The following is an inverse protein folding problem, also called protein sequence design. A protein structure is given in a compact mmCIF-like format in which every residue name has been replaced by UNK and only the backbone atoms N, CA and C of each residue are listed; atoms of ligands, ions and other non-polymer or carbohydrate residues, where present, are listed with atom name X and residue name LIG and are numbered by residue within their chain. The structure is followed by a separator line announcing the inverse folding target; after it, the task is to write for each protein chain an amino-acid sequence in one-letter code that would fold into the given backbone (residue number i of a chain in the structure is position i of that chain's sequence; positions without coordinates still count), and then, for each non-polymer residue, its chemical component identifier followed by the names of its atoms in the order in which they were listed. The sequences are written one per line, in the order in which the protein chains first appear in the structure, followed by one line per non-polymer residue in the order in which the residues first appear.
data_IF_874235987097
#
_entry.id   IF_874235987097
#
_cell.length_a   1.000
_cell.length_b   1.000
_cell.length_c   1.000
_cell.angle_alpha   90.00
_cell.angle_beta   90.00
_cell.angle_gamma   90.00
#
_symmetry.space_group_name_H-M   'P 1'
#
loop_
_entity.id
_entity.type
_entity.pdbx_description
1 polymer ?
#
# COMPACT_ATOMS: atom_id res chain seq x y z
N UNK A 1 1.84 9.12 -7.56
CA UNK A 1 3.09 9.93 -7.20
C UNK A 1 4.18 8.79 -7.03
N UNK A 2 4.94 8.41 -7.65
CA UNK A 2 6.20 7.66 -7.74
C UNK A 2 7.11 8.28 -6.44
N UNK A 3 7.07 7.19 -5.34
CA UNK A 3 8.02 7.64 -4.28
C UNK A 3 9.42 7.00 -4.52
N UNK A 4 9.96 7.53 -5.68
CA UNK A 4 11.47 6.86 -5.80
C UNK A 4 11.84 7.35 -4.06
N UNK A 5 12.41 6.60 -3.78
CA UNK A 5 13.50 7.10 -2.14
C UNK A 5 14.86 7.11 -2.87
N UNK A 6 15.25 8.34 -3.43
CA UNK A 6 16.80 8.35 -3.94
C UNK A 6 17.90 8.39 -2.42
N UNK A 7 17.30 8.31 -1.28
CA UNK A 7 17.48 7.73 -0.02
C UNK A 7 16.73 6.98 0.69
N UNK A 8 16.57 5.94 1.47
CA UNK A 8 16.10 5.59 2.45
C UNK A 8 16.38 5.64 3.87
N UNK A 9 17.81 6.13 4.15
CA UNK A 9 18.81 6.94 4.75
C UNK A 9 17.83 7.41 5.55
N UNK A 10 17.50 8.58 5.67
CA UNK A 10 16.55 8.85 6.75
C UNK A 10 15.71 8.21 7.71
N UNK A 11 15.29 7.03 6.71
CA UNK A 11 14.20 5.82 7.49
C UNK A 11 14.47 5.21 8.44
N UNK A 12 15.51 4.69 7.87
CA UNK A 12 16.17 3.66 8.19
C UNK A 12 17.19 4.42 9.79
N UNK A 13 17.73 5.03 9.19
CA UNK A 13 18.84 5.81 10.47
C UNK A 13 18.20 6.82 11.54
N UNK A 14 17.08 7.20 11.00
CA UNK A 14 15.84 7.98 12.31
C UNK A 14 15.83 7.53 13.42
N UNK A 15 15.86 6.93 14.56
CA UNK A 15 15.31 6.25 15.62
C UNK A 15 13.62 7.16 16.08
N UNK A 16 13.71 8.27 15.99
CA UNK A 16 12.18 8.56 15.92
C UNK A 16 11.25 7.74 14.92
N UNK A 17 11.64 7.30 13.91
CA UNK A 17 10.80 6.61 12.95
C UNK A 17 10.89 5.29 13.18
N UNK A 18 10.20 5.10 13.87
CA UNK A 18 9.79 3.13 14.03
C UNK A 18 9.84 2.24 12.78
N UNK A 19 8.96 2.84 11.96
CA UNK A 19 8.30 1.86 10.97
C UNK A 19 7.44 3.27 10.45
N UNK A 20 7.42 2.68 8.87
CA UNK A 20 6.94 4.05 7.61
C UNK A 20 6.25 3.17 6.38
N UNK A 21 5.30 3.24 6.37
CA UNK A 21 3.74 2.81 4.81
C UNK A 21 3.90 3.37 4.32
N UNK A 22 4.37 3.13 3.20
CA UNK A 22 3.83 3.92 2.00
C UNK A 22 3.00 3.14 0.35
N UNK A 23 2.18 3.42 -0.23
CA UNK A 23 1.95 2.78 -1.45
C UNK A 23 3.03 3.13 -3.13
N UNK A 24 2.89 2.05 -3.56
CA UNK A 24 3.85 2.55 -5.02
C UNK A 24 5.29 2.36 -4.08
N UNK A 25 5.98 1.99 -3.26
CA UNK A 25 7.14 1.44 -3.23
C UNK A 25 8.31 1.23 -4.18
N UNK A 26 8.82 2.15 -4.08
CA UNK A 26 9.81 2.13 -4.58
C UNK A 26 11.54 2.84 -4.66
N UNK A 27 12.15 1.76 -3.79
CA UNK A 27 13.35 2.23 -3.13
C UNK A 27 14.55 2.02 -4.03
N UNK A 28 16.00 2.57 -3.69
CA UNK A 28 17.38 2.48 -4.83
C UNK A 28 17.94 1.07 -4.63
N UNK A 29 17.91 0.82 -5.44
CA UNK A 29 18.63 -0.47 -5.95
C UNK A 29 17.68 -1.74 -5.66
N UNK A 30 16.43 -1.31 -6.01
CA UNK A 30 15.56 -2.53 -6.14
C UNK A 30 15.62 -3.21 -7.28
N UNK A 31 16.10 -2.13 -7.96
CA UNK A 31 16.22 -2.94 -9.86
C UNK A 31 17.49 -4.10 -9.85
N UNK A 32 18.68 -3.69 -8.90
CA UNK A 32 19.26 -4.71 -8.80
C UNK A 32 19.13 -5.71 -7.41
N UNK A 33 18.01 -5.87 -7.18
CA UNK A 33 17.50 -6.59 -6.00
C UNK A 33 18.16 -6.13 -4.69
N UNK A 34 18.11 -5.24 -4.41
CA UNK A 34 18.51 -4.50 -3.18
C UNK A 34 17.38 -5.05 -2.11
N UNK A 35 17.42 -5.38 -1.01
CA UNK A 35 16.21 -6.28 0.02
C UNK A 35 15.72 -4.79 -0.10
N UNK A 36 14.22 -4.97 1.05
CA UNK A 36 12.93 -3.85 1.20
C UNK A 36 13.81 -3.58 2.25
N UNK A 37 14.04 -1.57 2.76
CA UNK A 37 14.28 -1.56 4.26
C UNK A 37 13.32 -1.96 5.10
N UNK A 38 13.99 -2.53 6.31
CA UNK A 38 13.48 -2.94 7.00
C UNK A 38 11.87 -2.04 7.67
N UNK A 39 12.37 -0.85 7.92
CA UNK A 39 11.30 -0.20 8.62
C UNK A 39 10.17 -0.07 7.11
N UNK A 40 10.28 -0.39 5.96
CA UNK A 40 9.12 0.27 5.03
C UNK A 40 8.20 -1.25 4.94
N UNK A 41 7.00 -0.97 5.14
CA UNK A 41 5.69 -1.96 4.30
C UNK A 41 4.96 -1.10 3.28
N UNK A 42 5.23 -1.72 2.40
CA UNK A 42 4.08 -1.29 1.05
C UNK A 42 2.63 -1.53 0.63
N UNK A 43 1.54 -0.96 1.36
CA UNK A 43 0.43 -0.85 0.92
C UNK A 43 0.14 -1.09 -0.25
N UNK A 44 -1.09 -1.52 -0.76
CA UNK A 44 -1.58 -1.65 -1.82
C UNK A 44 -2.41 -0.47 -2.32
N UNK A 45 -2.59 0.59 -3.08
CA UNK A 45 -3.26 1.49 -3.35
C UNK A 45 -4.98 1.35 -3.57
N UNK A 46 -4.91 -0.36 -3.47
CA UNK A 46 -6.83 -0.58 -3.67
C UNK A 46 -7.50 0.14 -4.66
N UNK A 47 -8.62 -0.11 -4.24
CA UNK A 47 -10.03 0.10 -5.51
C UNK A 47 -10.18 1.23 -5.35
N UNK A 48 -10.65 2.22 -4.41
CA UNK A 48 -10.84 3.88 -4.57
C UNK A 48 -9.73 4.75 -5.02
N UNK A 49 -10.30 5.26 -6.05
CA UNK A 49 -9.87 6.05 -7.54
C UNK A 49 -10.35 7.12 -7.02
N UNK A 50 -10.03 8.55 -6.34
CA UNK A 50 -10.60 9.85 -6.29
C UNK A 50 -10.74 10.36 -7.68
N UNK A 51 -9.91 9.82 -8.57
CA UNK A 51 -9.57 11.09 -9.74
C UNK A 51 -10.73 10.59 -10.61
N UNK A 52 -11.61 9.30 -10.72
CA UNK A 52 -12.40 9.57 -11.91
C UNK A 52 -13.41 8.85 -11.28
N UNK A 53 -14.50 8.83 -12.09
CA UNK A 53 -16.54 9.08 -11.37
C UNK A 53 -16.62 7.80 -10.56
N UNK A 54 -15.68 6.27 -11.89
CA UNK A 54 -16.13 5.18 -10.32
C UNK A 54 -15.34 4.66 -9.46
N UNK A 55 -14.36 5.27 -9.28
CA UNK A 55 -13.47 5.11 -8.31
C UNK A 55 -13.60 5.95 -6.99
N UNK A 56 -14.43 7.21 -7.24
CA UNK A 56 -15.35 7.79 -6.24
C UNK A 56 -16.71 6.74 -5.54
N UNK A 57 -17.21 6.14 -6.21
CA UNK A 57 -18.49 5.17 -5.95
C UNK A 57 -17.56 3.45 -5.77
N UNK A 58 -17.25 3.46 -4.14
CA UNK A 58 -16.51 1.99 -4.21
C UNK A 58 -17.73 0.94 -3.79
N UNK A 59 -18.64 1.37 -3.70
CA UNK A 59 -20.14 0.89 -3.82
C UNK A 59 -20.54 -0.19 -5.25
N UNK A 60 -20.03 0.68 -6.30
CA UNK A 60 -20.19 -0.17 -7.32
C UNK A 60 -19.08 -1.12 -7.91
N UNK A 61 -18.36 -1.08 -7.20
CA UNK A 61 -17.62 -2.63 -7.27
C UNK A 61 -18.30 -3.63 -6.50
N UNK A 62 -19.06 -3.32 -5.30
CA UNK A 62 -19.73 -4.28 -4.50
C UNK A 62 -20.66 -4.87 -5.10
N UNK A 63 -21.76 -3.87 -5.77
CA UNK A 63 -22.72 -4.68 -6.52
C UNK A 63 -22.06 -5.49 -7.72
N UNK A 64 -21.20 -5.35 -8.02
CA UNK A 64 -20.40 -6.05 -9.04
C UNK A 64 -19.91 -7.52 -8.87
N UNK A 65 -20.04 -7.31 -7.29
CA UNK A 65 -19.49 -8.59 -6.56
C UNK A 65 -21.12 -9.64 -6.40
N UNK A 66 -22.02 -9.24 -6.09
CA UNK A 66 -23.02 -9.43 -5.53
C UNK A 66 -23.85 -10.24 -6.40
N UNK A 67 -23.57 -10.17 -7.69
CA UNK A 67 -23.72 -11.06 -8.88
C UNK A 67 -23.17 -12.31 -9.20
N UNK A 68 -22.05 -12.43 -8.63
CA UNK A 68 -20.88 -13.46 -8.96
C UNK A 68 -21.07 -14.85 -7.99
N UNK A 69 -20.95 -15.69 -8.47
CA UNK A 69 -21.60 -17.04 -7.57
C UNK A 69 -20.29 -17.01 -6.64
N UNK A 70 -21.02 -17.44 -5.30
CA UNK A 70 -19.88 -17.63 -4.10
C UNK A 70 -19.37 -19.00 -4.87
N UNK A 71 -17.49 -18.53 -5.12
CA UNK A 71 -17.10 -19.84 -4.99
C UNK A 71 -17.77 -21.23 -4.01
N UNK A 72 -18.02 -21.84 -4.93
CA UNK A 72 -18.59 -23.59 -4.01
C UNK A 72 -17.09 -23.85 -4.18
N UNK A 73 -16.74 -24.14 -2.98
CA UNK A 73 -15.78 -25.13 -2.50
C UNK A 73 -15.57 -26.63 -3.37
N UNK A 74 -16.33 -26.92 -4.26
CA UNK A 74 -16.47 -28.06 -4.75
C UNK A 74 -15.94 -28.18 -6.15
N UNK A 75 -15.34 -29.14 -6.37
CA UNK A 75 -14.52 -29.89 -7.64
C UNK A 75 -14.88 -29.19 -9.16
N UNK A 76 -14.30 -28.94 -10.04
CA UNK A 76 -14.18 -28.93 -11.25
C UNK A 76 -15.87 -28.98 -12.25
N UNK A 77 -16.16 -27.64 -12.30
CA UNK A 77 -17.14 -27.27 -13.27
C UNK A 77 -16.37 -25.77 -14.45
N UNK A 78 -16.23 -25.65 -15.08
CA UNK A 78 -15.62 -24.44 -16.02
C UNK A 78 -15.61 -23.04 -15.17
N UNK A 79 -14.91 -22.49 -15.05
CA UNK A 79 -15.63 -20.81 -14.61
C UNK A 79 -15.47 -20.78 -16.21
N UNK A 80 -17.20 -20.22 -16.64
CA UNK A 80 -17.83 -19.71 -17.15
C UNK A 80 -16.64 -18.74 -18.12
N UNK A 81 -16.00 -18.58 -17.98
CA UNK A 81 -14.47 -17.61 -18.97
C UNK A 81 -14.45 -18.80 -20.51
N UNK A 82 -14.85 -17.58 -21.50
CA UNK A 82 -14.58 -18.05 -22.81
C UNK A 82 -13.52 -17.33 -22.75
N UNK A 83 -12.80 -16.70 -22.25
CA UNK A 83 -11.81 -15.41 -23.06
C UNK A 83 -10.20 -16.17 -22.21
N UNK A 84 -9.45 -16.04 -23.03
CA UNK A 84 -7.81 -16.12 -22.12
C UNK A 84 -7.26 -14.87 -21.47
N UNK A 85 -6.58 -14.48 -22.37
CA UNK A 85 -6.37 -12.50 -21.81
C UNK A 85 -7.21 -11.18 -22.52
N UNK A 86 -7.44 -10.39 -21.47
CA UNK A 86 -8.04 -9.31 -22.00
C UNK A 86 -7.20 -8.09 -21.71
N UNK A 87 -7.12 -7.14 -22.49
CA UNK A 87 -6.44 -5.99 -23.05
C UNK A 87 -7.46 -4.73 -22.86
N UNK A 88 -7.65 -3.65 -21.56
CA UNK A 88 -8.57 -2.51 -21.87
C UNK A 88 -7.52 -1.81 -21.93
N UNK A 89 -6.59 -1.70 -22.69
CA UNK A 89 -5.75 -0.24 -22.46
C UNK A 89 -5.06 0.21 -23.84
N UNK A 90 -4.94 1.59 -24.57
CA UNK A 90 -4.10 1.79 -25.43
C UNK A 90 -2.65 2.08 -25.17
N UNK A 91 -2.26 1.98 -26.33
CA UNK A 91 -0.83 2.49 -26.29
C UNK A 91 -0.50 4.15 -25.61
N UNK A 92 0.30 4.02 -24.80
CA UNK A 92 0.69 5.26 -23.59
C UNK A 92 2.45 5.71 -23.96
N UNK A 93 2.47 7.16 -24.46
CA UNK A 93 3.82 7.57 -24.21
C UNK A 93 4.15 7.97 -22.69
N UNK A 94 3.18 7.91 -21.75
CA UNK A 94 3.20 8.58 -20.25
C UNK A 94 3.20 7.47 -19.61
N UNK A 95 3.19 6.28 -20.18
CA UNK A 95 2.78 5.32 -19.27
C UNK A 95 3.75 3.82 -20.54
N UNK A 96 4.66 3.98 -20.13
CA UNK A 96 5.98 2.97 -20.90
C UNK A 96 5.56 1.74 -20.96
N UNK A 97 5.13 1.02 -19.80
CA UNK A 97 4.64 -0.20 -19.82
C UNK A 97 3.46 -0.77 -20.05
N UNK A 98 2.57 -0.07 -20.49
CA UNK A 98 1.60 -0.42 -21.57
C UNK A 98 2.31 -0.44 -23.38
N UNK A 99 2.55 0.34 -22.91
CA UNK A 99 3.64 0.36 -24.45
C UNK A 99 4.32 -0.75 -25.26
N UNK A 100 5.20 -1.13 -24.17
CA UNK A 100 5.76 -2.44 -24.18
C UNK A 100 4.89 -3.20 -24.06
N UNK A 101 4.35 -3.76 -23.42
CA UNK A 101 3.43 -4.48 -23.27
C UNK A 101 2.48 -5.06 -24.68
N UNK A 102 1.92 -4.01 -25.68
CA UNK A 102 1.40 -3.55 -26.55
C UNK A 102 2.26 -4.13 -27.86
N UNK A 103 3.84 -3.57 -27.45
CA UNK A 103 4.94 -4.13 -28.59
C UNK A 103 4.95 -5.54 -28.78
N UNK A 104 4.64 -6.03 -27.56
CA UNK A 104 5.43 -7.49 -27.52
C UNK A 104 4.02 -8.43 -28.31
N UNK A 105 2.96 -7.99 -27.75
CA UNK A 105 1.79 -8.35 -28.28
C UNK A 105 1.57 -8.43 -29.87
N UNK A 106 2.04 -7.49 -30.36
CA UNK A 106 2.19 -7.14 -31.81
C UNK A 106 3.36 -7.55 -32.70
N UNK A 107 4.51 -7.98 -31.76
CA UNK A 107 5.31 -9.11 -32.20
C UNK A 107 5.11 -9.86 -32.35
N UNK A 108 4.22 -11.03 -31.69
CA UNK A 108 3.54 -11.69 -31.35
C UNK A 108 3.08 -12.49 -32.88
N UNK A 109 2.04 -11.50 -33.12
CA UNK A 109 1.14 -11.01 -34.08
C UNK A 109 2.12 -11.21 -35.75
N UNK A 110 2.54 -10.08 -35.54
CA UNK A 110 4.28 -10.39 -36.58
C UNK A 110 4.53 -11.33 -37.29
N UNK A 111 5.17 -12.33 -35.66
CA UNK A 111 5.90 -13.94 -36.00
C UNK A 111 4.49 -14.85 -36.44
N UNK A 112 3.03 -14.66 -36.07
CA UNK A 112 2.06 -15.24 -36.39
C UNK A 112 1.41 -14.77 -38.22
N UNK A 113 2.65 -14.90 -38.80
CA UNK A 113 2.27 -14.19 -40.16
C UNK A 113 1.07 -12.43 -40.06
N UNK A 114 1.16 -11.67 -39.33
CA UNK A 114 0.60 -11.04 -39.35
C UNK A 114 -1.10 -10.82 -38.67
N UNK A 115 -1.26 -12.04 -38.19
CA UNK A 115 -2.82 -12.42 -38.10
C UNK A 115 -2.78 -11.94 -36.10
N UNK A 116 -4.36 -11.81 -36.24
CA UNK A 116 -4.48 -11.74 -34.94
C UNK A 116 -4.14 -12.57 -33.80
N UNK A 117 -4.22 -12.41 -32.54
CA UNK A 117 -4.40 -13.67 -31.58
C UNK A 117 -5.58 -13.86 -31.20
N UNK A 118 -5.65 -15.07 -31.42
CA UNK A 118 -7.16 -15.75 -31.04
C UNK A 118 -7.30 -15.88 -29.30
N UNK A 119 -6.36 -15.43 -28.76
CA UNK A 119 -6.10 -15.78 -27.22
C UNK A 119 -6.30 -14.33 -26.53
N UNK A 120 -6.41 -13.50 -27.48
CA UNK A 120 -6.21 -12.09 -27.07
C UNK A 120 -7.31 -10.90 -27.00
N UNK A 121 -8.06 -10.79 -26.23
CA UNK A 121 -9.22 -9.69 -26.30
C UNK A 121 -8.62 -8.17 -26.20
N UNK A 122 -9.22 -7.15 -27.50
CA UNK A 122 -8.63 -5.92 -27.44
C UNK A 122 -9.68 -4.82 -27.16
N UNK A 123 -10.47 -4.43 -26.41
CA UNK A 123 -11.40 -3.39 -26.41
C UNK A 123 -10.97 -1.90 -25.98
N UNK A 124 -10.23 -1.54 -26.32
CA UNK A 124 -9.72 -0.12 -26.11
C UNK A 124 -9.01 0.62 -27.68
N UNK A 125 -9.74 1.27 -28.32
CA UNK A 125 -9.37 1.95 -29.34
C UNK A 125 -8.51 3.53 -28.87
N UNK A 126 -7.68 3.97 -29.41
CA UNK A 126 -7.12 5.18 -29.20
C UNK A 126 -8.46 6.13 -29.00
N UNK A 127 -8.50 7.16 -28.22
CA UNK A 127 -9.66 7.59 -28.09
C UNK A 127 -10.59 7.45 -27.42
N UNK A 128 -11.11 5.91 -26.64
CA UNK A 128 -12.22 5.93 -26.60
C UNK A 128 -12.32 5.22 -25.17
N UNK A 129 -12.76 5.67 -24.52
CA UNK A 129 -13.20 4.89 -22.84
C UNK A 129 -14.22 4.36 -23.33
N UNK A 130 -13.58 2.92 -22.64
CA UNK A 130 -13.95 1.98 -22.29
C UNK A 130 -15.24 1.91 -21.42
N UNK A 131 -16.65 2.37 -21.18
CA UNK A 131 -17.71 1.84 -20.31
C UNK A 131 -17.20 1.18 -19.02
N UNK A 132 -17.40 1.57 -17.72
CA UNK A 132 -17.13 0.59 -16.51
C UNK A 132 -17.18 -0.80 -16.49
N UNK A 133 -18.78 -0.92 -17.46
CA UNK A 133 -19.73 -1.90 -16.68
C UNK A 133 -18.93 -2.83 -18.05
N UNK A 134 -18.76 -2.37 -19.40
CA UNK A 134 -18.46 -3.50 -20.63
C UNK A 134 -16.67 -3.96 -20.01
N UNK A 135 -15.95 -2.77 -19.67
CA UNK A 135 -15.01 -3.56 -18.80
C UNK A 135 -15.14 -4.50 -17.62
N UNK A 136 -16.04 -4.43 -17.08
CA UNK A 136 -15.79 -5.10 -15.79
C UNK A 136 -17.12 -6.52 -16.66
N UNK A 137 -17.88 -6.62 -17.40
CA UNK A 137 -17.90 -7.46 -18.25
C UNK A 137 -16.65 -8.33 -18.88
N UNK A 138 -16.24 -7.60 -19.79
CA UNK A 138 -14.51 -8.62 -19.81
C UNK A 138 -13.81 -8.88 -18.92
N UNK A 139 -13.58 -8.46 -18.04
CA UNK A 139 -12.95 -9.27 -16.99
C UNK A 139 -13.71 -9.92 -16.33
N UNK A 140 -14.71 -10.31 -16.18
CA UNK A 140 -15.81 -11.37 -15.80
C UNK A 140 -15.61 -12.52 -16.83
N UNK A 141 -15.28 -12.30 -18.27
CA UNK A 141 -15.32 -13.60 -18.83
C UNK A 141 -14.25 -13.81 -19.62
N UNK A 142 -12.82 -13.17 -18.92
CA UNK A 142 -11.69 -13.71 -19.14
C UNK A 142 -10.66 -14.81 -18.08
N UNK A 143 -10.23 -15.12 -17.93
CA UNK A 143 -9.33 -15.94 -17.14
C UNK A 143 -7.92 -14.76 -16.69
N UNK A 144 -7.41 -13.91 -17.30
CA UNK A 144 -6.36 -12.86 -17.24
C UNK A 144 -6.57 -12.03 -17.84
N UNK A 145 -6.41 -10.48 -16.95
CA UNK A 145 -6.74 -9.43 -17.26
C UNK A 145 -4.83 -8.16 -17.64
N UNK A 146 -4.61 -8.33 -18.75
CA UNK A 146 -3.35 -7.31 -18.45
C UNK A 146 -2.96 -5.92 -17.73
N UNK A 147 -2.09 -6.50 -16.78
CA UNK A 147 -2.01 -4.83 -15.95
C UNK A 147 -0.67 -4.64 -15.85
N UNK A 148 -0.08 -4.13 -16.85
CA UNK A 148 1.09 -2.67 -16.54
C UNK A 148 1.35 -1.60 -15.85
N UNK A 149 2.37 -1.43 -15.48
CA UNK A 149 2.55 -0.64 -14.92
C UNK A 149 1.62 0.98 -14.74
N UNK A 150 1.75 1.68 -14.28
CA UNK A 150 0.48 2.98 -14.77
C UNK A 150 1.44 4.03 -14.31
N UNK A 151 1.27 5.12 -13.71
CA UNK A 151 2.29 6.16 -13.42
C UNK A 151 2.81 6.08 -11.92
N UNK A 152 2.66 4.91 -11.56
CA UNK A 152 3.94 3.80 -10.36
C UNK A 152 3.48 2.65 -10.76
N UNK A 153 3.91 2.00 -9.98
CA UNK A 153 4.43 0.16 -9.72
C UNK A 153 3.08 -0.46 -9.59
N UNK A 154 2.43 0.41 -8.54
CA UNK A 154 0.95 -0.42 -8.37
C UNK A 154 -0.18 0.16 -9.49
N UNK A 155 -1.66 -0.56 -9.54
CA UNK A 155 -2.56 0.40 -10.34
C UNK A 155 -3.73 -0.26 -9.21
N UNK A 156 -5.44 0.37 -9.69
CA UNK A 156 -6.25 0.09 -9.40
C UNK A 156 -6.69 -0.82 -10.16
N UNK A 157 -6.45 -1.37 -11.42
CA UNK A 157 -6.76 -1.98 -12.36
C UNK A 157 -6.45 -3.49 -11.87
N UNK A 158 -5.60 -3.87 -11.15
CA UNK A 158 -5.17 -4.82 -10.57
C UNK A 158 -6.06 -5.66 -9.45
N UNK A 159 -6.37 -4.39 -8.91
CA UNK A 159 -7.45 -4.94 -7.22
C UNK A 159 -8.50 -4.85 -7.65
N UNK A 160 -8.94 -4.03 -9.02
CA UNK A 160 -10.17 -4.52 -9.78
C UNK A 160 -10.33 -5.25 -10.48
N UNK A 161 -9.39 -6.54 -10.56
CA UNK A 161 -9.48 -7.50 -11.42
C UNK A 161 -9.58 -8.79 -10.65
N UNK A 162 -8.68 -8.29 -9.77
CA UNK A 162 -9.07 -9.32 -8.37
C UNK A 162 -10.22 -9.41 -7.87
N UNK A 163 -10.58 -8.33 -7.79
CA UNK A 163 -12.12 -8.06 -6.95
C UNK A 163 -13.16 -8.34 -7.84
N UNK A 164 -13.35 -8.63 -8.98
CA UNK A 164 -14.29 -9.25 -10.36
C UNK A 164 -13.47 -10.59 -10.90
N UNK A 165 -13.05 -11.19 -9.90
CA UNK A 165 -12.34 -12.70 -10.05
C UNK A 165 -11.90 -13.35 -11.34
N UNK A 166 -10.92 -12.30 -11.78
CA UNK A 166 -9.84 -12.48 -12.53
C UNK A 166 -8.59 -12.49 -12.28
N UNK A 167 -7.52 -13.38 -13.39
CA UNK A 167 -6.10 -12.87 -12.91
C UNK A 167 -5.42 -11.65 -13.49
N UNK A 168 -5.20 -10.65 -12.59
CA UNK A 168 -3.91 -10.13 -13.00
C UNK A 168 -2.37 -10.47 -13.43
N UNK A 169 -2.28 -10.01 -14.94
CA UNK A 169 -0.90 -10.06 -15.01
C UNK A 169 -0.11 -9.25 -15.26
N UNK A 170 0.91 -8.98 -14.38
CA UNK A 170 1.59 -8.21 -13.91
C UNK A 170 3.57 -8.39 -14.41
N UNK A 171 4.14 -6.83 -14.29
CA UNK A 171 5.56 -7.10 -14.26
C UNK A 171 5.74 -7.70 -13.09
N UNK A 172 7.19 -7.90 -12.50
CA UNK A 172 8.04 -7.85 -11.73
C UNK A 172 7.79 -6.93 -10.79
N UNK A 173 8.19 -6.36 -9.54
CA UNK A 173 8.38 -5.22 -9.14
C UNK A 173 8.72 -5.13 -7.86
N UNK A 174 9.51 -4.28 -6.76
CA UNK A 174 9.03 -3.76 -5.34
C UNK A 174 7.66 -4.42 -4.49
N UNK A 175 6.51 -4.85 -5.70
CA UNK A 175 5.67 -4.58 -5.11
C UNK A 175 5.32 -6.22 -4.82
N UNK A 176 5.58 -7.13 -5.55
CA UNK A 176 5.50 -8.59 -5.77
C UNK A 176 5.61 -9.43 -4.78
N UNK A 177 5.71 -9.28 -3.22
CA UNK A 177 5.54 -9.78 -2.00
C UNK A 177 4.16 -8.98 -1.72
N UNK A 178 3.71 -8.09 -2.13
CA UNK A 178 1.85 -7.51 -1.88
C UNK A 178 0.93 -8.39 -2.48
N UNK A 179 1.53 -9.44 -3.32
CA UNK A 179 0.92 -10.39 -4.18
C UNK A 179 1.08 -11.56 -3.65
N UNK A 180 1.90 -12.02 -2.55
CA UNK A 180 1.67 -13.25 -2.20
C UNK A 180 0.32 -13.67 -1.68
N UNK A 181 0.02 -14.88 -1.97
CA UNK A 181 -1.27 -15.64 -1.86
C UNK A 181 -2.16 -15.15 -2.32
N UNK A 182 -2.27 -13.99 -3.41
CA UNK A 182 -3.13 -13.63 -4.06
C UNK A 182 -2.76 -14.51 -5.79
N UNK A 183 -4.18 -14.81 -6.75
CA UNK A 183 -3.86 -15.16 -7.71
C UNK A 183 -3.39 -14.07 -9.11
N UNK A 184 -2.15 -13.78 -8.63
CA UNK A 184 -1.72 -13.16 -9.98
C UNK A 184 -0.40 -13.99 -10.34
N UNK A 185 0.02 -13.44 -11.56
CA UNK A 185 1.02 -13.76 -12.60
C UNK A 185 1.77 -12.58 -12.73
N UNK A 186 2.83 -13.21 -12.64
CA UNK A 186 4.16 -12.08 -12.22
C UNK A 186 5.24 -12.28 -13.35
N UNK A 187 5.53 -11.38 -14.80
CA UNK A 187 6.54 -11.74 -15.56
C UNK A 187 7.44 -11.30 -15.39
N UNK A 188 8.89 -11.49 -15.56
CA UNK A 188 9.96 -10.81 -15.51
C UNK A 188 10.12 -10.19 -16.09
N UNK A 189 9.68 -10.49 -17.68
CA UNK A 189 9.81 -9.61 -18.71
C UNK A 189 8.89 -9.87 -19.85
N UNK A 190 8.24 -9.20 -20.35
CA UNK A 190 7.15 -9.36 -21.73
C UNK A 190 6.97 -10.31 -22.28
N UNK A 191 8.35 -10.55 -22.73
CA UNK A 191 8.63 -11.83 -23.22
C UNK A 191 8.09 -13.26 -23.15
N UNK A 192 8.16 -13.03 -21.51
CA UNK A 192 7.59 -14.57 -21.09
C UNK A 192 6.28 -14.57 -21.35
N UNK A 193 5.13 -13.38 -21.92
CA UNK A 193 4.20 -13.32 -21.90
C UNK A 193 3.62 -14.64 -23.46
N UNK A 194 3.09 -15.71 -23.02
CA UNK A 194 2.65 -16.47 -24.33
C UNK A 194 1.32 -16.90 -24.13
N UNK A 195 0.50 -17.70 -24.81
CA UNK A 195 -0.69 -18.22 -24.33
C UNK A 195 -0.26 -19.63 -24.25
N UNK A 196 0.66 -20.80 -24.23
CA UNK A 196 1.00 -21.49 -23.44
C UNK A 196 1.50 -21.45 -21.91
N UNK A 197 2.11 -19.94 -21.30
CA UNK A 197 2.81 -19.54 -20.35
C UNK A 197 0.94 -19.30 -19.61
N UNK A 198 -0.20 -18.49 -20.01
CA UNK A 198 -1.09 -18.25 -19.40
C UNK A 198 -1.84 -20.09 -18.91
N UNK A 199 -1.93 -20.92 -20.02
CA UNK A 199 -2.42 -21.86 -19.60
C UNK A 199 -2.13 -22.60 -18.38
N UNK A 200 -0.40 -22.82 -18.66
CA UNK A 200 0.21 -23.39 -17.08
C UNK A 200 -0.03 -22.56 -15.97
N UNK A 201 0.45 -21.28 -15.86
CA UNK A 201 -0.33 -20.63 -14.62
C UNK A 201 -2.09 -20.82 -14.61
N UNK A 202 -2.84 -21.05 -15.36
CA UNK A 202 -4.31 -21.68 -15.30
C UNK A 202 -4.47 -22.38 -14.65
N UNK A 203 -3.73 -23.99 -15.45
CA UNK A 203 -3.56 -24.76 -14.56
C UNK A 203 -3.09 -24.54 -12.97
N UNK A 204 -1.98 -24.42 -12.70
CA UNK A 204 -1.18 -23.96 -11.20
C UNK A 204 -2.40 -22.98 -10.78
N UNK A 205 -2.93 -22.11 -11.06
CA UNK A 205 -3.90 -21.40 -10.35
C UNK A 205 -5.16 -21.86 -9.72
N UNK A 206 -5.91 -22.62 -10.69
CA UNK A 206 -7.56 -23.67 -10.75
C UNK A 206 -7.20 -24.28 -9.56
N UNK A 207 -5.80 -25.03 -9.74
CA UNK A 207 -5.67 -26.39 -8.83
C UNK A 207 -5.52 -25.23 -6.75
N UNK A 208 -5.29 -24.66 -6.84
CA UNK A 208 -4.69 -24.02 -5.52
C UNK A 208 -5.86 -22.83 -5.15
N UNK A 209 -7.19 -22.67 -6.01
CA UNK A 209 -8.12 -21.63 -5.82
C UNK A 209 -8.58 -21.49 -4.44
N UNK A 210 -8.96 -22.55 -3.57
CA UNK A 210 -9.21 -22.39 -2.31
C UNK A 210 -7.97 -22.04 -1.40
N UNK A 211 -7.19 -21.65 -1.54
CA UNK A 211 -5.81 -21.32 -0.85
C UNK A 211 -5.61 -20.00 -1.08
N UNK A 212 -6.44 -18.73 -1.98
CA UNK A 212 -5.76 -17.61 -1.90
C UNK A 212 -6.28 -16.70 -0.84
N UNK A 213 -5.49 -15.80 -0.71
CA UNK A 213 -5.71 -14.41 0.77
C UNK A 213 -6.50 -13.70 0.20
N UNK A 214 -7.74 -13.40 -0.15
CA UNK A 214 -8.29 -12.43 -1.35
C UNK A 214 -8.67 -11.29 -0.19
N UNK A 215 -8.57 -11.37 0.99
CA UNK A 215 -8.82 -10.78 2.61
C UNK A 215 -7.69 -9.28 1.98
N UNK A 216 -6.70 -9.53 1.59
CA UNK A 216 -5.84 -8.64 0.97
C UNK A 216 -6.20 -7.90 0.18
N UNK A 217 -7.25 -8.31 -0.75
CA UNK A 217 -8.02 -6.92 -1.66
C UNK A 217 -8.47 -5.95 -0.57
N UNK A 218 -8.60 -6.01 0.68
CA UNK A 218 -9.60 -4.75 1.20
C UNK A 218 -8.72 -4.83 2.36
N UNK A 219 -9.42 -2.97 3.00
CA UNK A 219 -8.40 -2.27 4.00
C UNK A 219 -8.17 -3.30 5.42
N UNK A 220 -9.27 -3.86 5.69
CA UNK A 220 -8.92 -4.54 7.19
C UNK A 220 -7.84 -5.12 7.50
N UNK A 221 -7.55 -6.08 6.65
CA UNK A 221 -6.26 -6.96 6.29
C UNK A 221 -5.38 -6.03 6.76
N UNK A 222 -4.80 -4.85 6.22
CA UNK A 222 -3.96 -3.78 5.81
C UNK A 222 -3.95 -3.21 7.21
N UNK A 223 -5.49 -3.02 7.74
CA UNK A 223 -5.33 -2.31 9.02
C UNK A 223 -4.83 -3.19 10.20
N UNK A 224 -5.09 -4.30 10.26
CA UNK A 224 -4.39 -5.31 11.10
C UNK A 224 -2.86 -5.51 10.60
N UNK A 225 -1.98 -5.28 9.19
CA UNK A 225 -0.90 -5.27 9.26
C UNK A 225 -0.15 -3.94 10.32
N UNK A 226 -0.75 -2.62 9.43
CA UNK A 226 -0.72 -1.66 10.40
C UNK A 226 -0.54 -1.64 12.32
N UNK A 227 -1.80 -2.24 12.50
CA UNK A 227 -2.17 -2.04 13.88
C UNK A 227 -0.63 -3.21 14.64
N UNK A 228 -0.29 -4.15 14.12
CA UNK A 228 0.31 -5.21 14.62
C UNK A 228 1.75 -4.46 14.69
N UNK A 229 2.36 -3.92 13.61
CA UNK A 229 3.33 -2.87 13.31
C UNK A 229 3.44 -1.59 14.47
N UNK A 230 2.19 -1.21 14.53
CA UNK A 230 2.72 0.06 15.73
C UNK A 230 2.47 -0.75 16.87
N UNK A 231 1.96 -1.55 17.39
CA UNK A 231 2.23 -2.52 18.82
C UNK A 231 3.91 -2.77 19.01
N UNK A 232 4.21 -3.50 18.02
CA UNK A 232 6.18 -3.83 17.81
C UNK A 232 6.63 -2.32 18.38
N UNK A 233 6.15 -1.51 17.70
CA UNK A 233 6.72 0.15 17.81
C UNK A 233 6.93 0.38 18.95
N UNK A 234 5.44 0.15 19.67
CA UNK A 234 5.50 0.69 21.19
C UNK A 234 5.73 0.05 22.46
N UNK A 235 6.02 -1.79 22.10
CA UNK A 235 6.90 -3.05 23.16
C UNK A 235 8.06 -2.24 23.40
N UNK A 236 8.77 -2.10 21.87
CA UNK A 236 10.28 -1.52 21.60
C UNK A 236 10.62 0.17 22.63
N UNK A 237 9.42 0.84 22.55
CA UNK A 237 9.36 2.16 23.38
C UNK A 237 9.49 1.80 24.94
N UNK A 238 8.80 1.23 25.74
CA UNK A 238 8.12 0.51 26.67
C UNK A 238 9.71 -0.07 26.95
N UNK A 239 10.18 -0.69 26.33
CA UNK A 239 11.29 -1.44 27.00
C UNK A 239 12.41 -0.53 27.15
N UNK A 240 12.53 0.29 26.10
CA UNK A 240 13.89 1.33 26.12
C UNK A 240 13.48 2.31 27.13
N UNK A 241 12.27 2.26 28.04
CA UNK A 241 12.02 3.61 28.91
C UNK A 241 12.36 2.61 29.91
N UNK A 242 12.41 1.60 30.34
CA UNK A 242 12.33 0.87 31.61
C UNK A 242 13.83 0.94 32.15
N UNK A 243 14.42 0.31 30.43
CA UNK A 243 16.17 -0.11 30.62
C UNK A 243 16.65 1.34 30.54
N UNK A 244 16.32 2.35 30.30
CA UNK A 244 16.72 3.91 30.88
C UNK A 244 16.54 4.48 32.12
N UNK A 245 15.48 3.99 32.95
CA UNK A 245 15.17 3.88 34.27
C UNK A 245 15.84 3.34 35.16
N UNK A 246 16.15 1.69 34.50
CA UNK A 246 17.29 0.94 35.08
C UNK A 246 18.65 1.59 35.30
N UNK A 247 19.06 1.61 33.93
CA UNK A 247 20.38 2.23 33.25
C UNK A 247 20.31 3.16 34.53
N UNK A 248 19.73 4.47 34.57
CA UNK A 248 19.60 5.62 35.34
C UNK A 248 19.52 5.62 36.91
N UNK A 249 18.84 4.37 37.51
CA UNK A 249 19.30 3.84 38.48
C UNK A 249 20.31 3.27 38.93
N UNK A 250 20.89 2.82 37.98
CA UNK A 250 22.15 1.72 37.77
C UNK A 250 23.56 2.70 38.57
N UNK A 251 23.26 3.64 37.25
CA UNK A 251 24.79 4.56 37.30
C UNK A 251 24.45 5.64 38.50
N UNK A 252 23.20 6.13 38.88
CA UNK A 252 23.12 6.78 40.30
C UNK A 252 23.82 5.97 41.28
N UNK A 253 23.39 4.84 41.53
CA UNK A 253 23.82 3.47 42.46
C UNK A 253 25.11 3.29 42.43
N UNK A 254 25.76 3.36 41.47
CA UNK A 254 27.03 4.00 41.33
C UNK A 254 28.04 4.57 41.87
N UNK A 255 27.43 5.93 41.08
CA UNK A 255 28.00 7.42 41.40
C UNK A 255 27.91 7.35 43.45
N UNK A 256 26.50 6.76 43.84
CA UNK A 256 26.33 7.00 45.16
C UNK A 256 27.40 5.85 45.85
N UNK A 257 27.89 5.01 45.50
CA UNK A 257 28.77 3.94 45.81
C UNK A 257 30.10 4.36 45.98
N UNK A 258 30.75 4.94 44.97
CA UNK A 258 32.03 5.80 44.65
C UNK A 258 31.90 6.91 45.40
N UNK A 259 31.20 7.94 45.71
CA UNK A 259 31.05 9.27 46.40
C UNK A 259 31.51 8.42 48.07
N UNK A 260 30.36 6.73 48.23
CA UNK A 260 30.85 6.60 50.02
C UNK A 260 32.50 5.95 50.05
N UNK A 261 32.82 5.49 48.86
CA UNK A 261 34.45 5.11 49.01
C UNK A 261 35.20 5.73 49.00
N UNK A 262 35.28 7.16 48.13
CA UNK A 262 35.70 8.14 48.59
C UNK A 262 35.53 8.94 49.92
N UNK A 263 34.68 9.01 50.69
CA UNK A 263 34.57 9.37 51.99
C UNK A 263 35.00 8.37 53.00
N UNK A 264 35.30 7.01 52.50
CA UNK A 264 36.12 6.24 53.75
C UNK A 264 37.64 6.48 53.62
N UNK A 265 37.94 6.98 52.93
CA UNK A 265 39.86 6.82 52.42
C UNK A 265 39.92 7.88 53.60
N UNK A 266 39.05 9.03 54.05
CA UNK A 266 39.40 10.44 54.57
C UNK A 266 38.76 10.36 55.94
N UNK A 267 39.23 9.47 57.24
CA UNK A 267 39.61 9.66 58.93
C UNK A 267 40.93 9.60 59.17
N UNK A 268 41.36 11.10 59.27
CA UNK A 268 42.61 11.30 59.65
C UNK A 268 42.86 12.71 60.67
N UNK A 269 42.10 11.96 61.93
CA UNK A 269 42.36 12.97 63.23
C UNK A 269 41.99 14.46 63.32
N UNK A 270 41.25 14.46 64.76
CA UNK A 270 41.16 15.81 65.50
C UNK A 270 39.76 16.49 65.53
N UNK A 271 39.38 16.21 66.75
CA UNK A 271 38.63 17.53 67.75
C UNK A 271 37.81 18.25 67.40
N UNK A 272 36.42 18.47 67.80
CA UNK A 272 35.52 19.34 68.79
C UNK A 272 34.40 20.69 67.68
N UNK A 273 33.63 20.76 68.32
CA UNK A 273 32.43 21.08 67.90
C UNK A 273 32.08 22.39 67.19
N UNK A 274 31.60 22.47 66.40
CA UNK A 274 30.04 23.66 66.10
C UNK A 274 28.59 23.54 65.31
N UNK A 275 28.02 24.48 65.96
CA UNK A 275 26.44 24.36 65.55
C UNK A 275 26.47 24.63 64.11
N UNK A 276 25.40 24.33 62.84
CA UNK A 276 24.19 25.15 62.63
C UNK A 276 23.54 24.59 61.44
N UNK A 277 22.29 24.67 61.55
CA UNK A 277 21.60 24.71 60.32
C UNK A 277 20.26 23.16 60.46
N UNK A 278 19.16 23.72 61.28
CA UNK A 278 17.76 23.17 59.94
C UNK A 278 17.54 23.66 59.03
N UNK A 279 17.18 22.83 58.06
CA UNK A 279 15.72 23.17 57.30
C UNK A 279 15.89 22.17 56.02
N UNK A 280 14.80 21.28 55.66
CA UNK A 280 14.22 20.94 54.93
C UNK A 280 13.57 19.84 54.74
N UNK A 281 12.28 19.64 55.84
CA UNK A 281 11.25 18.36 55.27
C UNK A 281 9.95 18.65 55.48
N UNK A 282 9.14 18.37 54.74
CA UNK A 282 7.69 18.67 55.06
C UNK A 282 7.36 19.31 54.09
N UNK A 283 6.72 18.69 52.78
CA UNK A 283 5.31 18.99 52.65
C UNK A 283 4.62 17.94 51.26
N UNK A 284 4.64 16.29 51.89
CA UNK A 284 3.17 15.67 51.06
C UNK A 284 2.52 15.06 52.01
N UNK A 285 0.97 15.16 51.87
CA UNK A 285 -0.54 14.59 52.15
C UNK A 285 -0.81 15.83 52.80
N UNK A 286 -2.30 16.09 52.24
CA UNK A 286 -3.59 15.96 52.49
C UNK A 286 -3.96 16.57 51.18
N UNK A 287 -4.96 15.29 50.64
CA UNK A 287 -6.21 14.68 51.00
C UNK A 287 -7.08 14.77 49.75
N UNK A 288 -7.87 14.29 49.26
CA UNK A 288 -8.84 14.21 48.04
C UNK A 288 -10.22 14.74 47.99
N UNK A 289 -10.77 14.93 46.65
CA UNK A 289 -11.86 15.83 46.61
C UNK A 289 -12.28 15.09 45.05
N UNK A 290 -13.46 14.30 45.14
CA UNK A 290 -14.10 13.51 44.23
C UNK A 290 -14.75 13.89 42.84
N UNK A 291 -14.61 13.53 41.84
CA UNK A 291 -16.00 13.25 40.58
C UNK A 291 -16.73 14.90 40.51
N UNK A 292 -16.96 15.37 39.08
CA UNK A 292 -17.65 15.95 38.65
C UNK A 292 -17.32 15.45 36.71
N UNK A 293 -18.38 14.86 36.26
CA UNK A 293 -18.63 14.77 34.90
C UNK A 293 -19.25 16.11 34.39
N UNK A 294 -18.58 15.94 32.77
CA UNK A 294 -19.74 16.80 32.54
C UNK A 294 -19.50 16.43 30.81
N UNK A 295 -20.70 16.34 29.98
CA UNK A 295 -20.76 15.92 28.55
C UNK A 295 -20.81 17.15 27.62
N UNK A 296 -19.13 17.05 26.71
CA UNK A 296 -19.46 18.26 26.04
C UNK A 296 -19.92 17.52 24.37
N UNK A 297 -21.64 18.27 24.12
CA UNK A 297 -22.71 18.49 23.58
C UNK A 297 -21.66 18.72 21.96
N UNK A 298 -22.01 17.86 21.11
CA UNK A 298 -21.36 17.74 20.00
C UNK A 298 -22.14 19.09 18.98
N UNK A 299 -22.38 19.77 18.54
CA UNK A 299 -22.67 20.93 17.99
C UNK A 299 -22.91 20.32 16.36
N UNK A 300 -23.83 20.10 15.69
CA UNK A 300 -24.22 19.93 13.89
C UNK A 300 -24.25 21.57 14.31
N UNK A 301 -23.55 21.05 12.40
CA UNK A 301 -23.32 22.74 11.85
C UNK A 301 -24.11 21.92 10.33
N UNK A 302 -25.16 22.14 10.10
CA UNK A 302 -25.93 21.61 8.87
C UNK A 302 -25.08 22.62 7.80
N UNK A 303 -25.62 22.11 6.51
CA UNK A 303 -25.00 22.26 4.97
C UNK A 303 -25.09 23.61 4.60
N UNK A 304 -24.04 24.08 4.00
CA UNK A 304 -23.85 25.18 3.46
C UNK A 304 -24.51 25.51 2.28
N UNK A 305 -25.40 26.62 1.57
CA UNK A 305 -26.17 26.68 0.98
C UNK A 305 -25.56 27.08 -1.20
N UNK A 306 -26.28 26.34 -1.48
CA UNK A 306 -26.05 26.54 -2.85
C UNK A 306 -25.65 27.63 -3.60
N UNK A 307 -24.60 28.33 -3.90
CA UNK A 307 -24.58 29.80 -4.80
C UNK A 307 -24.47 28.73 -6.47
N UNK A 308 -25.71 29.64 -7.29
CA UNK A 308 -25.73 29.72 -8.25
C UNK A 308 -24.46 29.62 -9.39
N UNK A 309 -23.86 29.03 -10.15
CA UNK A 309 -22.62 29.44 -11.10
C UNK A 309 -23.70 29.97 -12.36
N UNK A 310 -23.53 30.96 -12.87
CA UNK A 310 -23.97 31.43 -13.89
C UNK A 310 -22.96 30.88 -15.16
N UNK A 311 -23.00 31.21 -16.64
CA UNK A 311 -22.26 30.37 -17.53
C UNK A 311 -21.09 31.21 -18.16
N UNK A 312 -19.98 29.96 -17.94
CA UNK A 312 -18.46 30.21 -18.64
C UNK A 312 -18.22 30.22 -20.01
N UNK A 313 -18.13 30.52 -20.59
CA UNK A 313 -18.39 30.61 -22.41
C UNK A 313 -16.83 29.91 -22.74
N UNK A 314 -16.82 28.84 -24.12
CA UNK A 314 -15.88 28.52 -24.59
C UNK A 314 -15.11 29.10 -25.45
N UNK A 315 -13.51 29.50 -25.34
CA UNK A 315 -12.65 29.53 -26.40
C UNK A 315 -12.66 28.90 -27.47
N UNK A 316 -13.26 29.23 -28.50
CA UNK A 316 -13.12 28.61 -30.36
C UNK A 316 -11.62 29.00 -30.20
N UNK A 317 -10.64 28.01 -30.73
CA UNK A 317 -9.83 28.33 -31.33
C UNK A 317 -9.78 28.64 -33.02
N UNK A 318 -9.54 29.85 -33.06
CA UNK A 318 -9.36 29.92 -34.90
C UNK A 318 -8.30 29.42 -36.33
N UNK A 319 -8.29 28.53 -36.49
CA UNK A 319 -7.55 28.70 -37.83
C UNK A 319 -6.84 29.85 -38.25
N UNK A 320 -5.60 30.21 -38.60
CA UNK A 320 -5.34 31.00 -39.86
C UNK A 320 -4.07 30.45 -40.45
N UNK A 321 -4.39 30.25 -41.93
CA UNK A 321 -3.07 30.14 -42.25
C UNK A 321 -2.49 30.89 -43.04
N UNK A 322 -1.19 30.76 -43.01
CA UNK A 322 -0.16 31.45 -44.47
C UNK A 322 0.72 33.02 -43.93
N UNK A 323 1.72 33.35 -43.82
CA UNK A 323 2.20 33.85 -45.08
C UNK A 323 3.71 34.03 -44.55
N UNK A 324 4.87 33.50 -45.88
CA UNK A 324 6.33 33.59 -45.89
C UNK A 324 7.18 32.29 -44.82
#
# INVERSE_FOLDING_TARGET
MRVSFDHTDWMENDGRIHHWFASNCDWRGSENGAPRPEKLTCLPIGIENRYNSIGRDPKRYLRAMTGMPLRDGGNGGGTGKEGILYVSFVRSTIKPQRAEALSHLESLERRNGGRSLTWVTRHAAVGEKVPWDDFASHVRSHRFVLCPHGHGLDTHRLWEVLLLGSIPVVRTSTLDSNYDGLPVVILREWSELTESRLEEEWDRLSKRSMLFELDKVFFPYWENVIRKKMDEARRRFDVESEGGEGAAATAVATAATAVAAESSAAVGDSSKPHKAIDKFRARTAEGPLRAGGERVVVKEQGPPRRRRAGPKGHPRMRERERDR
#
